data_IF_163918800922
#
_entry.id   IF_163918800922
#
_cell.length_a   1.000
_cell.length_b   1.000
_cell.length_c   1.000
_cell.angle_alpha   90.00
_cell.angle_beta   90.00
_cell.angle_gamma   90.00
#
_symmetry.space_group_name_H-M   'P 1'
#
loop_
_entity.id
_entity.type
_entity.pdbx_description
1 polymer ?
#
# COMPACT_ATOMS: atom_id res chain seq x y z
N UNK A 1 6.75 -19.87 29.77
CA UNK A 1 7.77 -19.51 28.85
C UNK A 1 8.01 -17.78 28.96
N UNK A 2 9.14 -17.18 29.02
CA UNK A 2 10.02 -16.28 29.77
C UNK A 2 8.83 -15.05 29.31
N UNK A 3 7.87 -14.84 28.53
CA UNK A 3 6.96 -14.23 28.05
C UNK A 3 5.59 -14.22 28.18
N UNK A 4 5.31 -15.30 29.26
CA UNK A 4 3.73 -15.83 29.80
C UNK A 4 3.57 -14.44 30.89
N UNK A 5 4.39 -13.62 31.27
CA UNK A 5 4.34 -13.32 32.70
C UNK A 5 4.09 -11.28 32.16
N UNK A 6 3.88 -11.25 30.56
CA UNK A 6 3.25 -9.93 29.97
C UNK A 6 2.71 -10.23 29.28
N UNK A 7 1.59 -11.09 29.20
CA UNK A 7 0.47 -10.94 28.39
C UNK A 7 -0.48 -10.16 28.69
N UNK A 8 -0.68 -9.70 27.48
CA UNK A 8 -2.11 -8.52 27.67
C UNK A 8 -3.15 -9.47 28.01
N UNK A 9 -3.25 -10.68 28.19
CA UNK A 9 -4.92 -11.55 28.43
C UNK A 9 -5.02 -11.90 30.07
N UNK A 10 -4.55 -11.71 30.75
CA UNK A 10 -4.07 -11.98 32.12
C UNK A 10 -3.62 -10.65 33.01
N UNK A 11 -3.37 -9.42 32.15
CA UNK A 11 -2.83 -8.13 33.09
C UNK A 11 -4.47 -7.92 33.98
N UNK A 12 -4.20 -7.64 35.48
CA UNK A 12 -5.36 -7.07 36.66
C UNK A 12 -5.95 -5.98 35.86
N UNK A 13 -7.12 -5.92 36.56
CA UNK A 13 -8.00 -4.97 36.38
C UNK A 13 -7.49 -3.69 36.65
N UNK A 14 -6.29 -3.34 37.77
CA UNK A 14 -5.90 -2.47 37.72
C UNK A 14 -4.53 -1.61 36.36
N UNK A 15 -3.93 -2.61 35.56
CA UNK A 15 -3.51 -2.36 34.28
C UNK A 15 -4.11 -2.38 33.17
N UNK A 16 -5.36 -2.62 32.84
CA UNK A 16 -6.00 -2.52 32.22
C UNK A 16 -6.69 -1.56 31.36
N UNK A 17 -5.55 -0.63 30.99
CA UNK A 17 -5.25 0.81 30.78
C UNK A 17 -4.80 1.03 29.38
N UNK A 18 -5.26 1.66 28.23
CA UNK A 18 -4.78 1.56 26.73
C UNK A 18 -3.21 2.25 26.79
N UNK A 19 -2.72 3.11 27.43
CA UNK A 19 -1.58 3.46 27.55
C UNK A 19 -0.40 2.60 27.95
N UNK A 20 -1.26 1.59 29.35
CA UNK A 20 -0.13 0.87 29.71
C UNK A 20 -0.22 -0.46 28.76
N UNK A 21 -0.93 -0.68 28.19
CA UNK A 21 -1.11 -1.74 27.20
C UNK A 21 0.07 -1.52 26.32
N UNK A 22 0.09 -0.48 25.63
CA UNK A 22 0.94 0.02 24.44
C UNK A 22 2.44 0.02 24.94
N UNK A 23 2.62 0.53 26.93
CA UNK A 23 3.56 -0.01 26.81
C UNK A 23 4.46 -1.34 27.31
N UNK A 24 3.64 -2.20 27.90
CA UNK A 24 4.12 -3.56 27.84
C UNK A 24 4.44 -4.26 26.16
N UNK A 25 3.63 -3.74 25.04
CA UNK A 25 3.76 -4.03 23.95
C UNK A 25 5.12 -3.77 23.32
N UNK A 26 5.48 -2.18 23.66
CA UNK A 26 6.59 -2.15 23.21
C UNK A 26 7.86 -2.87 24.04
N UNK A 27 7.59 -3.16 25.29
CA UNK A 27 8.40 -3.71 26.19
C UNK A 27 8.92 -5.00 25.41
N UNK A 28 7.77 -5.87 25.67
CA UNK A 28 7.56 -7.37 24.41
C UNK A 28 8.13 -7.16 23.69
N UNK A 29 8.61 -6.17 22.51
CA UNK A 29 9.20 -5.95 21.66
C UNK A 29 10.41 -5.77 21.62
N UNK A 30 10.77 -4.59 22.57
CA UNK A 30 12.12 -4.58 22.81
C UNK A 30 13.16 -5.82 23.83
N UNK A 31 12.40 -6.88 24.11
CA UNK A 31 12.66 -8.11 24.60
C UNK A 31 12.85 -9.14 23.82
N UNK A 32 12.54 -8.76 22.85
CA UNK A 32 12.65 -10.07 21.43
C UNK A 32 14.56 -10.80 21.79
N UNK A 33 14.24 -12.29 21.29
CA UNK A 33 15.27 -12.69 21.10
C UNK A 33 15.72 -11.95 19.55
N UNK A 34 16.97 -12.95 18.87
CA UNK A 34 17.42 -12.52 17.74
C UNK A 34 16.48 -12.90 16.68
N UNK A 35 16.37 -14.07 16.96
CA UNK A 35 15.17 -15.21 16.30
C UNK A 35 14.04 -14.47 16.08
N UNK A 36 13.22 -14.26 17.13
CA UNK A 36 11.70 -13.32 16.89
C UNK A 36 11.91 -12.09 16.61
N UNK A 37 12.79 -11.24 16.89
CA UNK A 37 12.87 -9.97 16.14
C UNK A 37 13.30 -9.71 14.87
N UNK A 38 14.03 -11.25 14.17
CA UNK A 38 14.13 -11.45 12.91
C UNK A 38 12.88 -11.47 12.40
N UNK A 39 12.17 -12.68 12.49
CA UNK A 39 11.02 -13.08 12.12
C UNK A 39 9.73 -11.54 12.41
N UNK A 40 9.73 -10.70 13.42
CA UNK A 40 8.70 -9.86 13.20
C UNK A 40 9.25 -9.07 12.54
N UNK A 41 10.89 -8.63 11.97
CA UNK A 41 11.08 -7.61 10.82
C UNK A 41 10.55 -8.25 9.23
N UNK A 42 11.04 -9.66 9.30
CA UNK A 42 10.27 -10.21 7.67
C UNK A 42 8.85 -10.02 7.96
N UNK A 43 8.00 -10.36 8.81
CA UNK A 43 6.76 -10.07 8.82
C UNK A 43 6.26 -8.57 8.48
N UNK A 44 6.67 -7.59 8.81
CA UNK A 44 6.75 -5.94 8.72
C UNK A 44 7.02 -5.54 7.00
N UNK A 45 8.49 -6.55 6.56
CA UNK A 45 8.48 -6.32 5.57
C UNK A 45 7.67 -7.08 4.02
N UNK A 46 7.28 -7.91 4.61
CA UNK A 46 6.00 -8.88 3.86
C UNK A 46 5.51 -7.57 3.56
N UNK A 47 4.86 -7.48 4.66
CA UNK A 47 3.36 -6.75 4.85
C UNK A 47 3.34 -5.13 3.83
N UNK A 48 4.74 -4.52 3.93
CA UNK A 48 4.84 -3.62 3.37
C UNK A 48 4.93 -3.86 1.52
N UNK A 49 6.02 -5.45 1.60
CA UNK A 49 5.96 -5.18 -0.23
C UNK A 49 4.34 -5.53 -0.76
N UNK A 50 3.74 -6.29 0.10
CA UNK A 50 2.39 -6.71 -0.41
C UNK A 50 1.35 -5.37 -0.64
N UNK A 51 1.37 -4.12 0.58
CA UNK A 51 0.77 -3.18 0.58
C UNK A 51 1.24 -2.38 -0.75
N UNK A 52 2.79 -2.53 -1.21
CA UNK A 52 3.31 -1.49 -2.26
C UNK A 52 2.71 -2.21 -3.17
N UNK A 53 2.79 -3.33 -3.56
CA UNK A 53 2.33 -4.49 -5.07
C UNK A 53 0.67 -4.08 -5.20
N UNK A 54 -0.17 -4.08 -3.92
CA UNK A 54 -1.28 -4.03 -4.66
C UNK A 54 -1.77 -2.40 -4.95
N UNK A 55 -1.34 -1.46 -3.88
CA UNK A 55 -0.75 0.21 -4.53
C UNK A 55 -0.65 0.25 -5.87
N UNK A 56 0.39 -0.64 -6.42
CA UNK A 56 0.85 -0.24 -7.81
C UNK A 56 0.20 -0.99 -8.83
N UNK A 57 -0.46 -1.87 -8.14
CA UNK A 57 -1.51 -2.39 -9.42
C UNK A 57 -2.32 -1.81 -9.17
N UNK A 58 -2.99 -0.96 -8.75
CA UNK A 58 -4.13 -0.38 -8.87
C UNK A 58 -3.48 0.69 -9.65
N UNK A 59 -2.64 1.12 -9.31
CA UNK A 59 -2.39 2.51 -10.22
C UNK A 59 -2.11 2.16 -11.24
N UNK A 60 -1.57 0.90 -11.93
CA UNK A 60 -1.06 0.70 -12.90
C UNK A 60 -2.04 0.10 -13.48
N UNK A 61 -3.30 -0.49 -13.26
CA UNK A 61 -4.50 -0.50 -13.39
C UNK A 61 -5.38 0.65 -14.23
N UNK A 62 -5.52 1.22 -13.38
CA UNK A 62 -6.13 3.25 -13.37
C UNK A 62 -5.43 3.70 -14.96
N UNK A 63 -3.98 3.32 -14.87
CA UNK A 63 -3.13 3.85 -15.99
C UNK A 63 -3.31 3.27 -17.31
N UNK A 64 -3.77 1.99 -17.33
CA UNK A 64 -3.66 1.06 -18.11
C UNK A 64 -5.68 1.66 -19.14
N UNK A 65 -6.35 1.68 -17.86
CA UNK A 65 -7.42 1.81 -18.09
C UNK A 65 -7.54 3.45 -18.79
N UNK A 66 -7.07 4.52 -18.81
CA UNK A 66 -7.29 6.08 -19.02
C UNK A 66 -6.51 5.35 -20.55
N UNK A 67 -5.53 5.04 -20.64
CA UNK A 67 -4.43 4.91 -22.08
C UNK A 67 -5.70 3.95 -23.19
N UNK A 68 -6.44 3.19 -22.89
CA UNK A 68 -7.45 2.60 -23.24
C UNK A 68 -8.54 3.31 -23.99
N UNK A 69 -9.31 3.84 -23.21
CA UNK A 69 -10.16 4.91 -23.14
C UNK A 69 -9.42 6.48 -24.29
N UNK A 70 -8.44 6.77 -24.23
CA UNK A 70 -7.73 7.44 -24.82
C UNK A 70 -7.50 7.36 -26.36
N UNK A 71 -7.61 5.54 -26.32
CA UNK A 71 -6.89 5.18 -27.76
C UNK A 71 -8.30 4.89 -28.48
N UNK A 72 -9.59 4.66 -27.86
CA UNK A 72 -10.74 4.78 -28.49
C UNK A 72 -11.24 5.67 -28.49
N UNK A 73 -11.42 6.61 -27.95
CA UNK A 73 -11.64 8.45 -28.19
C UNK A 73 -10.62 8.89 -29.36
N UNK A 74 -9.74 8.27 -29.16
CA UNK A 74 -8.97 9.08 -30.66
C UNK A 74 -9.48 8.55 -31.94
N UNK A 75 -9.13 6.38 -31.79
CA UNK A 75 -10.09 6.18 -33.26
C UNK A 75 -11.71 6.96 -33.55
N UNK A 76 -12.29 7.09 -32.47
CA UNK A 76 -13.86 8.13 -32.54
C UNK A 76 -13.14 9.55 -33.29
N UNK A 77 -11.56 9.95 -33.72
CA UNK A 77 -11.87 11.16 -34.28
C UNK A 77 -11.82 12.31 -32.96
N UNK A 78 -11.82 12.09 -31.92
CA UNK A 78 -11.79 13.18 -30.73
C UNK A 78 -10.73 14.04 -30.59
N UNK A 79 -10.88 15.35 -30.57
CA UNK A 79 -9.62 16.04 -30.53
C UNK A 79 -8.95 15.60 -29.35
N UNK A 80 -7.25 15.90 -29.49
CA UNK A 80 -6.49 15.64 -28.34
C UNK A 80 -6.73 16.39 -27.31
N UNK A 81 -7.18 17.60 -27.18
CA UNK A 81 -7.39 18.93 -26.05
C UNK A 81 -7.94 18.05 -25.32
N UNK A 82 -9.86 17.53 -26.10
CA UNK A 82 -10.90 16.84 -25.07
C UNK A 82 -10.64 15.92 -24.52
N UNK A 83 -9.86 14.58 -24.93
CA UNK A 83 -9.31 13.50 -24.49
C UNK A 83 -8.28 13.77 -23.83
N UNK A 84 -7.50 14.74 -23.72
CA UNK A 84 -6.83 15.10 -22.74
C UNK A 84 -7.50 15.43 -21.31
N UNK A 85 -8.59 16.54 -21.43
CA UNK A 85 -9.13 16.83 -20.28
C UNK A 85 -9.77 15.88 -19.98
N UNK A 86 -10.68 14.60 -20.81
CA UNK A 86 -11.64 13.98 -20.01
C UNK A 86 -10.79 12.73 -19.43
N UNK A 87 -9.56 12.35 -19.83
CA UNK A 87 -8.95 11.24 -19.31
C UNK A 87 -7.68 11.70 -18.11
N UNK A 88 -7.43 12.76 -17.87
CA UNK A 88 -6.40 13.21 -17.08
C UNK A 88 -5.58 13.21 -17.94
N UNK A 89 -4.95 12.48 -18.60
CA UNK A 89 -3.62 12.58 -19.27
C UNK A 89 -3.30 13.79 -19.83
N UNK A 90 -1.85 13.98 -20.15
CA UNK A 90 -1.08 15.23 -20.78
C UNK A 90 -1.61 15.04 -22.30
N UNK A 91 -1.57 16.18 -22.98
CA UNK A 91 -1.65 16.14 -24.33
C UNK A 91 -0.90 15.58 -25.26
N UNK A 92 0.97 15.20 -24.87
CA UNK A 92 1.96 14.57 -24.96
C UNK A 92 1.72 13.09 -25.20
N UNK A 93 1.34 12.50 -23.87
CA UNK A 93 1.01 11.61 -23.77
C UNK A 93 -0.10 10.92 -24.76
N UNK A 94 -1.21 11.50 -25.12
CA UNK A 94 -2.46 11.49 -25.98
C UNK A 94 -1.58 11.73 -27.19
N UNK A 95 -0.87 12.51 -27.74
CA UNK A 95 -0.04 12.54 -28.76
C UNK A 95 1.18 11.25 -28.97
N UNK A 96 1.36 10.99 -28.49
CA UNK A 96 2.51 9.57 -28.23
C UNK A 96 1.58 8.37 -28.49
N UNK A 97 0.58 8.10 -28.55
CA UNK A 97 -0.42 7.04 -28.41
C UNK A 97 -1.12 7.50 -29.95
N UNK A 98 -1.16 7.98 -30.67
CA UNK A 98 -1.15 8.18 -31.96
C UNK A 98 -0.13 8.03 -32.86
N UNK A 99 1.40 7.68 -32.72
CA UNK A 99 2.30 7.48 -33.26
C UNK A 99 2.61 6.03 -32.82
N UNK A 100 2.18 5.17 -31.86
CA UNK A 100 2.33 3.52 -31.72
C UNK A 100 1.40 2.97 -32.84
N UNK A 101 1.73 2.89 -34.32
CA UNK A 101 0.93 1.64 -34.57
C UNK A 101 1.89 0.73 -35.53
#
# INVERSE_FOLDING_TARGET
TRNDLLSTAKLSQALDDAPIKKAIEVLNVMNFTKEEREAYEDHLKWLRIEANSLKKAEEKGRKEEKLEIARNMLNESLPIEKIAALTGLTEKEVKNLKGSK
#
